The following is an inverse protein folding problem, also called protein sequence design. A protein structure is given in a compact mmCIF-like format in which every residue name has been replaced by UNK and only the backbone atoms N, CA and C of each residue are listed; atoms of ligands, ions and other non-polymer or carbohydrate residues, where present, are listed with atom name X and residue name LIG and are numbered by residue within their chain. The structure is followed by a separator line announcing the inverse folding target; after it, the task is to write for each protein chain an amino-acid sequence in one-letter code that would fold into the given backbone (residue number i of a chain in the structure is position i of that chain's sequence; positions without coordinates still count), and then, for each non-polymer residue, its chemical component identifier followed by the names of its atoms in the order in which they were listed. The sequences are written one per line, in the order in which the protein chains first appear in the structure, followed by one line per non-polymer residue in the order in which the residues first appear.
data_IF_678300343007
#
_entry.id   IF_678300343007
#
_cell.length_a   1.000
_cell.length_b   1.000
_cell.length_c   1.000
_cell.angle_alpha   90.00
_cell.angle_beta   90.00
_cell.angle_gamma   90.00
#
_symmetry.space_group_name_H-M   'P 1'
#
loop_
_entity.id
_entity.type
_entity.pdbx_description
1 polymer ?
#
# COMPACT_ATOMS: atom_id res chain seq x y z
N UNK A 1 -1.98 42.68 -31.22
CA UNK A 1 -0.63 41.46 -31.76
C UNK A 1 -0.75 41.18 -30.76
N UNK A 2 -1.16 39.85 -30.34
CA UNK A 2 -0.55 38.67 -29.21
C UNK A 2 -0.21 37.78 -28.73
N UNK A 3 -0.69 37.21 -30.34
CA UNK A 3 -0.17 36.12 -30.67
C UNK A 3 0.98 35.76 -31.10
N UNK A 4 2.34 36.40 -31.32
CA UNK A 4 4.15 36.21 -31.45
C UNK A 4 4.52 35.58 -30.34
N UNK A 5 4.23 36.21 -28.95
CA UNK A 5 5.04 35.73 -27.69
C UNK A 5 4.52 34.45 -27.31
N UNK A 6 3.08 34.08 -27.34
CA UNK A 6 2.75 33.04 -26.34
C UNK A 6 3.33 31.65 -27.18
N UNK A 7 3.73 31.21 -28.43
CA UNK A 7 3.82 30.42 -29.25
C UNK A 7 5.26 29.71 -28.97
N UNK A 8 6.40 30.39 -28.94
CA UNK A 8 7.35 30.30 -28.31
C UNK A 8 7.16 29.64 -27.25
N UNK A 9 6.34 30.47 -26.17
CA UNK A 9 6.39 29.74 -24.59
C UNK A 9 5.30 28.25 -24.27
N UNK A 10 4.95 28.19 -25.76
CA UNK A 10 3.77 26.73 -25.16
C UNK A 10 4.83 25.78 -26.14
N UNK A 11 5.32 26.11 -27.12
CA UNK A 11 6.69 25.07 -27.61
C UNK A 11 7.42 24.51 -26.77
N UNK A 12 7.66 25.63 -25.93
CA UNK A 12 9.11 24.95 -24.56
C UNK A 12 8.04 24.47 -23.30
N UNK A 13 6.77 25.05 -23.16
CA UNK A 13 6.34 24.46 -22.30
C UNK A 13 6.15 23.06 -22.61
N UNK A 14 5.56 22.55 -23.49
CA UNK A 14 4.73 21.78 -23.74
C UNK A 14 5.15 20.26 -23.37
N UNK A 15 6.79 19.88 -23.85
CA UNK A 15 7.68 18.94 -23.44
C UNK A 15 7.61 19.29 -21.74
N UNK A 16 7.42 19.91 -20.90
CA UNK A 16 7.62 19.68 -19.51
C UNK A 16 6.05 19.23 -18.96
N UNK A 17 5.20 19.68 -19.71
CA UNK A 17 4.10 19.53 -19.16
C UNK A 17 3.41 18.28 -19.83
N UNK A 18 3.96 17.41 -20.54
CA UNK A 18 3.83 16.08 -20.92
C UNK A 18 4.79 15.01 -20.10
N UNK A 19 5.64 15.44 -19.95
CA UNK A 19 6.75 14.76 -19.05
C UNK A 19 6.04 15.07 -17.65
N UNK A 20 5.61 15.72 -17.18
CA UNK A 20 4.77 16.11 -15.11
C UNK A 20 3.55 14.91 -15.79
N UNK A 21 2.85 15.16 -16.69
CA UNK A 21 1.71 14.39 -16.91
C UNK A 21 2.35 12.93 -16.81
N UNK A 22 3.08 12.85 -17.43
CA UNK A 22 3.68 11.46 -17.39
C UNK A 22 4.12 10.52 -16.29
N UNK A 23 4.31 11.40 -15.44
CA UNK A 23 5.20 10.94 -14.25
C UNK A 23 4.02 10.81 -13.25
N UNK A 24 2.88 11.60 -13.35
CA UNK A 24 1.85 12.27 -12.12
C UNK A 24 0.91 10.51 -12.67
N UNK A 25 0.57 10.35 -13.87
CA UNK A 25 0.01 9.13 -14.31
C UNK A 25 0.89 8.14 -13.72
N UNK A 26 2.50 7.48 -13.62
CA UNK A 26 2.78 6.67 -13.61
C UNK A 26 3.18 6.47 -11.98
N UNK A 27 2.76 7.26 -11.14
CA UNK A 27 2.62 7.52 -9.98
C UNK A 27 1.17 7.17 -9.88
N UNK A 28 0.32 7.68 -10.23
CA UNK A 28 -1.15 7.16 -9.35
C UNK A 28 -0.78 5.33 -10.15
N UNK A 29 -0.98 4.96 -10.93
CA UNK A 29 -0.58 3.79 -11.48
C UNK A 29 -0.43 2.62 -10.46
N UNK A 30 0.72 3.14 -9.74
CA UNK A 30 1.45 2.62 -8.70
C UNK A 30 0.89 2.81 -7.37
N UNK A 31 0.27 4.02 -7.25
CA UNK A 31 -0.86 4.09 -5.96
C UNK A 31 -1.90 2.93 -5.99
N UNK A 32 -2.58 2.85 -7.76
CA UNK A 32 -3.59 2.30 -7.67
C UNK A 32 -3.50 0.84 -7.54
N UNK A 33 -2.24 0.19 -7.10
CA UNK A 33 -1.87 -0.96 -7.50
C UNK A 33 -1.31 -1.11 -5.99
N UNK A 34 -0.99 -0.77 -5.46
CA UNK A 34 -0.40 -0.71 -3.68
C UNK A 34 -0.88 -0.62 -2.76
N UNK A 35 -1.90 0.45 -2.89
CA UNK A 35 -2.48 1.37 -1.63
C UNK A 35 -3.74 0.45 -1.38
N UNK A 36 -3.79 -0.19 -0.11
CA UNK A 36 -5.02 -1.51 -0.11
C UNK A 36 -6.31 -0.22 0.32
N UNK A 37 -7.44 -0.82 -0.04
CA UNK A 37 -8.62 -0.07 -0.07
C UNK A 37 -9.64 -1.03 0.70
N UNK A 38 -9.26 -2.61 0.53
CA UNK A 38 -9.99 -3.14 1.60
C UNK A 38 -9.08 -3.87 2.18
N UNK A 39 -9.68 -4.94 3.16
CA UNK A 39 -8.47 -6.01 4.11
C UNK A 39 -9.44 -7.02 4.17
N UNK A 40 -9.99 -8.19 3.85
CA UNK A 40 -10.72 -9.53 4.02
C UNK A 40 -10.04 -10.24 4.41
N UNK A 41 -9.93 -10.81 6.16
CA UNK A 41 -9.49 -11.34 6.75
C UNK A 41 -10.55 -13.05 6.88
N UNK A 42 -10.39 -14.06 6.16
CA UNK A 42 -11.25 -15.45 6.51
C UNK A 42 -10.01 -16.60 7.29
N UNK A 43 -10.92 -17.25 7.82
CA UNK A 43 -10.93 -18.10 8.24
C UNK A 43 -11.19 -19.29 7.91
N UNK A 44 -10.65 -20.29 7.13
CA UNK A 44 -10.75 -21.69 6.76
C UNK A 44 -10.41 -22.96 7.31
N UNK A 45 -11.09 -23.72 7.39
CA UNK A 45 -10.47 -25.14 8.55
C UNK A 45 -9.25 -24.71 9.00
N UNK A 46 -9.26 -23.81 9.85
CA UNK A 46 -7.84 -23.28 11.05
C UNK A 46 -6.87 -23.24 9.67
N UNK A 47 -7.06 -22.69 9.00
CA UNK A 47 -6.10 -21.90 7.49
C UNK A 47 -6.79 -20.46 7.88
N UNK A 48 -5.71 -19.37 7.92
CA UNK A 48 -5.95 -17.82 8.31
C UNK A 48 -5.68 -17.18 6.53
N UNK A 49 -6.50 -16.95 5.95
CA UNK A 49 -6.20 -16.07 4.74
C UNK A 49 -6.95 -14.40 4.59
N UNK A 50 -5.49 -13.44 4.59
CA UNK A 50 -5.69 -12.45 4.19
C UNK A 50 -5.92 -11.39 2.70
N UNK A 51 -7.21 -11.47 2.72
CA UNK A 51 -7.02 -10.75 1.08
C UNK A 51 -6.68 -9.29 1.18
N UNK A 52 -5.91 -8.82 0.69
CA UNK A 52 -5.64 -7.27 0.49
C UNK A 52 -5.98 -6.98 -0.82
N UNK A 53 -7.35 -6.53 -0.99
CA UNK A 53 -8.17 -5.56 -2.25
C UNK A 53 -7.37 -4.06 -2.32
N UNK A 54 -6.80 -3.67 -3.66
CA UNK A 54 -6.13 -2.54 -3.92
C UNK A 54 -7.59 -2.19 -5.26
N UNK A 55 -6.68 -1.13 -5.84
CA UNK A 55 -8.02 -0.56 -6.99
C UNK A 55 -7.50 -1.33 -7.96
N UNK A 56 -6.14 -2.16 -8.27
CA UNK A 56 -6.37 -2.69 -9.35
C UNK A 56 -5.61 -4.60 -9.14
N UNK A 57 -5.41 -4.77 -7.82
CA UNK A 57 -5.29 -6.12 -7.81
C UNK A 57 -6.09 -6.47 -6.56
N UNK A 58 -6.14 -7.92 -6.28
CA UNK A 58 -6.82 -8.85 -5.29
C UNK A 58 -5.88 -9.79 -4.71
N UNK A 59 -5.00 -9.67 -3.71
CA UNK A 59 -3.21 -10.62 -3.38
C UNK A 59 -4.26 -11.15 -1.96
N UNK A 60 -4.61 -12.65 -2.02
CA UNK A 60 -4.47 -13.80 -1.07
C UNK A 60 -3.17 -13.83 -0.39
N UNK A 61 -2.94 -13.97 0.82
CA UNK A 61 -1.82 -13.92 1.32
C UNK A 61 -2.37 -15.32 3.03
N UNK A 62 -2.02 -16.47 2.64
CA UNK A 62 -2.28 -17.75 3.34
C UNK A 62 -0.86 -17.38 4.50
N UNK A 63 -1.58 -16.86 5.63
CA UNK A 63 -0.81 -16.31 7.22
C UNK A 63 -0.15 -17.34 7.56
N UNK A 64 1.32 -17.84 7.67
CA UNK A 64 1.49 -18.58 8.45
C UNK A 64 2.12 -17.82 9.71
N UNK A 65 2.71 -16.83 9.97
CA UNK A 65 3.44 -15.77 11.09
C UNK A 65 2.96 -14.50 10.92
N UNK A 66 2.67 -13.82 11.81
CA UNK A 66 2.33 -12.23 12.19
C UNK A 66 3.05 -11.32 13.34
N UNK A 67 3.13 -10.30 12.77
CA UNK A 67 3.74 -9.64 14.02
C UNK A 67 3.54 -8.17 14.09
N UNK A 68 3.33 -7.24 15.12
CA UNK A 68 2.87 -5.81 14.90
C UNK A 68 4.64 -5.64 14.96
N UNK A 69 4.57 -4.55 13.75
CA UNK A 69 6.03 -4.07 13.50
C UNK A 69 6.04 -2.48 12.96
N UNK A 70 6.98 -1.70 13.72
CA UNK A 70 6.85 -0.31 12.55
C UNK A 70 7.33 -0.47 11.31
N UNK A 71 7.27 0.76 10.47
CA UNK A 71 7.89 0.51 9.37
C UNK A 71 9.42 1.03 9.18
N UNK A 72 10.10 1.32 10.29
CA UNK A 72 11.58 1.17 10.17
C UNK A 72 12.38 0.72 10.49
N UNK A 73 11.51 -0.56 11.54
CA UNK A 73 12.31 -1.98 11.66
C UNK A 73 12.02 -2.82 10.54
N UNK A 74 11.33 -2.94 9.39
CA UNK A 74 10.53 -3.51 8.71
C UNK A 74 11.17 -3.37 7.55
N UNK A 75 11.29 -1.98 6.96
CA UNK A 75 11.44 -1.27 5.58
C UNK A 75 12.84 -0.47 5.36
N UNK A 76 13.59 -0.92 5.56
CA UNK A 76 15.18 -0.21 5.42
C UNK A 76 15.37 0.53 3.92
N UNK A 77 15.59 -0.33 3.42
CA UNK A 77 15.95 -0.83 1.61
C UNK A 77 15.06 -0.37 0.52
N UNK A 78 14.69 0.69 -0.20
CA UNK A 78 13.76 0.72 -0.82
C UNK A 78 14.55 0.15 -2.35
N UNK A 79 14.25 -0.98 -2.55
CA UNK A 79 14.18 -1.91 -3.95
C UNK A 79 13.54 -0.86 -5.30
N UNK A 80 12.55 -1.27 -4.72
CA UNK A 80 11.09 -1.25 -6.12
C UNK A 80 10.35 -0.28 -5.16
N UNK A 81 10.24 0.78 -5.26
CA UNK A 81 8.44 1.54 -4.38
C UNK A 81 8.53 2.64 -4.37
N UNK A 82 7.81 3.00 -3.91
CA UNK A 82 7.80 4.61 -3.35
C UNK A 82 7.68 4.67 -2.37
N UNK A 83 8.23 6.21 -2.23
CA UNK A 83 8.37 6.33 -0.50
C UNK A 83 8.11 8.02 -0.69
N UNK A 84 7.14 8.49 -0.03
CA UNK A 84 6.51 10.11 0.28
C UNK A 84 5.62 9.92 1.19
N UNK A 85 6.15 11.13 2.57
CA UNK A 85 5.52 11.41 3.51
C UNK A 85 5.42 9.71 4.65
N UNK A 86 3.65 9.27 4.33
CA UNK A 86 3.88 8.14 5.43
C UNK A 86 3.11 6.97 4.61
N UNK A 87 3.53 7.14 3.18
CA UNK A 87 3.53 5.78 2.16
C UNK A 87 5.05 5.25 1.93
N UNK A 88 4.99 3.94 2.43
CA UNK A 88 6.03 3.04 1.57
C UNK A 88 4.94 1.78 0.75
N UNK A 89 5.18 2.06 -0.29
CA UNK A 89 4.54 0.85 -0.81
C UNK A 89 5.68 0.56 -1.80
N UNK A 90 5.56 -0.66 -2.18
CA UNK A 90 6.70 -1.71 -2.95
C UNK A 90 7.30 -2.36 -2.56
N UNK A 91 8.53 -2.90 -3.37
CA UNK A 91 9.11 -4.09 -2.71
C UNK A 91 10.41 -2.86 -1.80
N UNK A 92 10.61 -3.73 -0.29
CA UNK A 92 11.79 -3.06 -0.06
C UNK A 92 12.77 -4.51 0.50
N UNK A 93 13.68 -4.19 1.25
CA UNK A 93 14.29 -5.51 1.60
C UNK A 93 15.11 -4.33 3.33
N UNK A 94 15.01 -5.22 4.55
CA UNK A 94 14.65 -4.93 5.95
C UNK A 94 15.54 -6.14 6.71
N UNK A 95 15.22 -5.75 7.93
CA UNK A 95 15.80 -7.18 8.79
C UNK A 95 14.72 -8.26 8.52
N UNK A 96 14.28 -8.40 8.19
CA UNK A 96 13.13 -9.48 7.74
C UNK A 96 13.63 -9.83 6.57
N UNK A 97 14.82 -9.79 5.38
CA UNK A 97 14.46 -9.93 4.56
C UNK A 97 13.63 -8.96 3.08
N UNK A 98 13.33 -9.61 1.90
CA UNK A 98 12.73 -8.91 1.39
C UNK A 98 11.28 -8.86 1.86
N UNK A 99 10.62 -7.85 1.58
CA UNK A 99 9.07 -7.35 1.91
C UNK A 99 8.29 -6.44 1.15
N UNK A 100 6.99 -7.31 0.70
CA UNK A 100 5.98 -6.41 -0.02
C UNK A 100 5.35 -5.38 0.78
N UNK A 101 5.25 -4.09 0.22
CA UNK A 101 5.20 -3.11 0.99
C UNK A 101 3.75 -1.96 0.77
N UNK A 102 2.44 -2.58 1.96
CA UNK A 102 1.43 -1.79 1.31
C UNK A 102 1.53 -0.97 2.81
N UNK A 103 2.24 0.00 2.80
CA UNK A 103 1.93 0.95 3.91
C UNK A 103 1.48 2.22 3.70
N UNK A 104 0.46 2.53 4.30
CA UNK A 104 0.01 4.04 4.56
C UNK A 104 0.05 5.01 5.60
N UNK A 105 0.90 4.19 6.75
CA UNK A 105 0.92 4.64 8.22
C UNK A 105 2.46 3.95 8.72
N UNK A 106 2.91 4.35 9.43
CA UNK A 106 4.31 4.15 10.03
C UNK A 106 4.31 3.05 11.05
N UNK A 107 2.59 2.15 11.60
CA UNK A 107 2.39 1.48 12.38
C UNK A 107 1.76 0.40 11.82
N UNK A 108 2.32 -1.11 11.84
CA UNK A 108 1.72 -1.81 10.75
C UNK A 108 1.40 -3.38 11.45
N UNK A 109 1.24 -4.60 10.54
CA UNK A 109 1.29 -5.50 10.73
C UNK A 109 2.56 -6.33 9.23
N UNK A 110 3.62 -6.78 10.00
CA UNK A 110 4.33 -8.11 9.10
C UNK A 110 3.68 -9.43 8.93
N UNK A 111 3.66 -9.75 7.81
CA UNK A 111 2.84 -11.21 7.66
C UNK A 111 3.93 -12.22 6.78
N UNK A 112 4.42 -13.30 7.28
CA UNK A 112 4.97 -14.20 6.58
C UNK A 112 3.86 -14.90 5.77
N UNK A 113 3.92 -15.51 4.34
CA UNK A 113 2.97 -16.57 4.24
C UNK A 113 3.74 -17.60 3.65
N UNK A 114 2.62 -18.92 4.02
CA UNK A 114 2.92 -19.95 3.81
C UNK A 114 4.35 -20.83 3.03
N UNK A 115 4.76 -19.63 2.29
CA UNK A 115 5.77 -20.30 1.08
C UNK A 115 7.02 -19.11 1.34
N UNK A 116 6.67 -18.71 2.67
CA UNK A 116 7.98 -17.90 3.20
C UNK A 116 7.99 -16.23 2.78
N UNK A 117 7.36 -15.45 1.74
CA UNK A 117 7.40 -14.81 1.05
C UNK A 117 6.40 -13.69 2.31
N UNK A 118 7.02 -12.19 2.58
CA UNK A 118 6.76 -11.43 3.45
C UNK A 118 5.99 -9.82 2.88
N UNK A 119 5.17 -9.80 3.82
CA UNK A 119 4.23 -8.63 3.21
C UNK A 119 3.98 -7.66 4.81
N UNK A 120 4.22 -6.36 4.70
CA UNK A 120 4.14 -5.58 5.42
C UNK A 120 2.72 -4.61 5.10
N UNK A 121 1.97 -4.70 5.68
CA UNK A 121 0.23 -3.85 6.11
C UNK A 121 0.39 -2.97 6.77
N UNK A 122 0.23 -1.38 6.41
CA UNK A 122 0.56 -0.66 7.36
C UNK A 122 -0.80 0.28 6.85
N UNK A 123 -1.82 0.77 8.00
CA UNK A 123 -3.02 1.63 7.87
C UNK A 123 -3.46 1.93 9.13
N UNK A 124 -4.51 3.03 9.37
CA UNK A 124 -5.05 3.61 10.57
C UNK A 124 -5.87 2.73 11.44
N UNK A 125 -6.53 1.78 10.62
CA UNK A 125 -7.05 0.86 11.26
C UNK A 125 -7.07 -0.62 11.18
N UNK A 126 -5.37 -0.61 11.29
CA UNK A 126 -4.81 -1.93 11.31
C UNK A 126 -4.95 -2.89 12.62
N UNK A 127 -5.28 -2.09 13.38
CA UNK A 127 -6.20 -2.85 14.76
C UNK A 127 -6.84 -3.65 14.71
N UNK A 128 -7.80 -3.14 13.61
CA UNK A 128 -9.47 -4.16 13.48
C UNK A 128 -8.55 -5.58 12.50
N UNK A 129 -7.80 -5.92 11.56
CA UNK A 129 -7.13 -6.58 10.81
C UNK A 129 -6.13 -7.53 11.92
N UNK A 130 -5.60 -7.32 13.16
CA UNK A 130 -5.60 -7.68 13.80
C UNK A 130 -6.03 -8.58 15.13
N UNK A 131 -6.88 -7.91 15.53
CA UNK A 131 -8.13 -8.16 16.07
C UNK A 131 -9.05 -10.02 15.59
N UNK A 132 -9.32 -9.55 14.15
CA UNK A 132 -9.64 -10.20 13.46
C UNK A 132 -9.09 -11.49 12.87
N UNK A 133 -7.87 -11.59 12.80
CA UNK A 133 -6.87 -12.68 12.64
C UNK A 133 -6.94 -13.62 14.05
N UNK A 134 -7.03 -13.04 15.18
CA UNK A 134 -6.50 -13.44 16.50
C UNK A 134 -8.30 -14.60 17.12
N UNK A 135 -9.34 -13.81 16.28
CA UNK A 135 -10.51 -14.22 16.76
C UNK A 135 -11.40 -15.89 15.90
N UNK A 136 -10.49 -16.74 16.15
CA UNK A 136 -10.92 -17.57 15.90
C UNK A 136 -12.51 -18.20 15.52
N UNK A 137 -13.19 -17.19 16.05
CA UNK A 137 -14.75 -17.32 16.44
C UNK A 137 -15.27 -16.72 15.06
N UNK A 138 -14.34 -15.69 13.80
CA UNK A 138 -14.56 -14.96 12.71
C UNK A 138 -14.66 -16.13 11.46
N UNK A 139 -15.70 -16.16 10.89
CA UNK A 139 -15.31 -17.24 9.28
C UNK A 139 -14.71 -16.38 8.25
N UNK A 140 -15.36 -15.00 8.25
CA UNK A 140 -15.00 -13.87 7.51
C UNK A 140 -15.34 -12.79 8.03
N UNK A 141 -14.04 -11.30 7.74
CA UNK A 141 -14.56 -10.13 8.28
C UNK A 141 -14.05 -9.22 7.18
N UNK A 142 -14.82 -8.09 6.89
CA UNK A 142 -14.35 -7.10 5.50
C UNK A 142 -13.78 -5.55 6.65
N UNK A 143 -12.79 -5.15 6.27
CA UNK A 143 -12.20 -4.25 7.18
C UNK A 143 -12.04 -2.95 5.92
N UNK A 144 -13.14 -2.17 5.86
CA UNK A 144 -12.07 -0.70 4.66
C UNK A 144 -11.22 -0.14 5.30
N UNK A 145 -10.07 -0.01 4.51
CA UNK A 145 -8.95 1.22 4.99
C UNK A 145 -9.41 2.05 5.35
N UNK A 146 -9.69 2.94 6.12
CA UNK A 146 -9.44 4.24 6.68
C UNK A 146 -7.89 4.99 5.96
N UNK A 147 -8.78 6.31 5.64
CA UNK A 147 -7.41 7.42 5.94
C UNK A 147 -7.92 8.96 6.23
N UNK A 148 -7.29 8.64 7.34
CA UNK A 148 -7.65 9.77 8.55
C UNK A 148 -7.04 11.09 7.90
N UNK A 149 -6.44 11.07 6.56
CA UNK A 149 -5.99 12.54 5.85
C UNK A 149 -7.33 13.01 5.06
N UNK A 150 -8.59 12.13 4.68
CA UNK A 150 -9.43 12.05 3.98
C UNK A 150 -10.50 12.66 4.88
N UNK A 151 -10.80 12.10 5.79
CA UNK A 151 -11.65 12.17 6.84
C UNK A 151 -11.50 14.01 7.46
N UNK A 152 -10.08 14.63 7.84
CA UNK A 152 -9.89 15.62 8.33
C UNK A 152 -10.20 17.16 6.73
N UNK A 153 -11.12 16.27 5.50
CA UNK A 153 -11.31 17.62 5.15
C UNK A 153 -12.77 17.38 5.22
N UNK A 154 -13.71 16.85 5.49
CA UNK A 154 -14.76 16.71 5.65
C UNK A 154 -15.96 17.58 6.51
#
# INVERSE_FOLDING_TARGET
MVFDSAIPLLVVLAPFLLIVSFVAIKIKLYLDEYVPRRVVVRHDGGRKIISVETKKKNIQIPVKEFWRTNCRETLEVRLNGLAFGRYRLGLYKGAYGYVDSYAVSDSGLLIEDTNGKRYYLAFDNIDEVVDAIMDDSIREKAITVRDKAKENRT
#
